data_IF_093047034191
#
_entry.id   IF_093047034191
#
_cell.length_a   1.000
_cell.length_b   1.000
_cell.length_c   1.000
_cell.angle_alpha   90.00
_cell.angle_beta   90.00
_cell.angle_gamma   90.00
#
_symmetry.space_group_name_H-M   'P 1'
#
loop_
_entity.id
_entity.type
_entity.pdbx_description
1 polymer ?
#
# COMPACT_ATOMS: atom_id res chain seq x y z
N UNK A 1 20.17 -10.71 -17.76
CA UNK A 1 18.89 -11.10 -17.01
C UNK A 1 17.71 -11.93 -17.55
N UNK A 2 17.42 -12.77 -17.15
CA UNK A 2 15.50 -13.13 -17.57
C UNK A 2 14.87 -12.10 -17.11
N UNK A 3 13.94 -11.55 -17.73
CA UNK A 3 12.60 -10.44 -17.62
C UNK A 3 11.65 -11.20 -16.57
N UNK A 4 11.87 -11.15 -15.60
CA UNK A 4 11.31 -11.64 -14.13
C UNK A 4 9.63 -11.26 -14.47
N UNK A 5 8.84 -12.41 -14.56
CA UNK A 5 7.42 -11.75 -14.65
C UNK A 5 6.60 -11.58 -12.75
N UNK A 6 5.75 -10.56 -12.80
CA UNK A 6 5.20 -10.32 -12.06
C UNK A 6 3.98 -10.74 -12.05
N UNK A 7 3.41 -11.91 -10.76
CA UNK A 7 1.90 -12.22 -11.05
C UNK A 7 1.02 -11.87 -10.91
N UNK A 8 0.28 -11.51 -11.60
CA UNK A 8 -0.91 -10.92 -11.76
C UNK A 8 -2.51 -11.74 -10.95
N UNK A 9 -2.18 -12.60 -11.03
CA UNK A 9 -3.20 -13.86 -10.60
C UNK A 9 -2.86 -14.91 -10.05
N UNK A 10 -3.55 -15.48 -9.46
CA UNK A 10 -2.91 -17.08 -8.06
C UNK A 10 -2.43 -18.29 -9.27
N UNK A 11 -2.93 -18.15 -10.57
CA UNK A 11 -2.53 -19.02 -11.58
C UNK A 11 -1.15 -18.70 -12.01
N UNK A 12 -1.19 -17.60 -12.29
CA UNK A 12 0.34 -17.00 -12.95
C UNK A 12 1.31 -17.27 -11.83
N UNK A 13 1.03 -17.14 -10.47
CA UNK A 13 2.21 -17.07 -9.14
C UNK A 13 2.48 -18.91 -9.26
N UNK A 14 1.45 -19.33 -9.22
CA UNK A 14 1.53 -21.12 -9.23
C UNK A 14 2.72 -21.78 -10.39
N UNK A 15 2.26 -21.08 -11.59
CA UNK A 15 2.86 -21.68 -12.84
C UNK A 15 4.27 -21.11 -12.58
N UNK A 16 4.65 -20.32 -11.97
CA UNK A 16 5.99 -19.34 -11.76
C UNK A 16 6.86 -20.13 -10.51
N UNK A 17 5.67 -20.16 -9.71
CA UNK A 17 6.45 -20.92 -8.39
C UNK A 17 7.09 -22.64 -8.56
N UNK A 18 5.95 -23.09 -9.71
CA UNK A 18 6.41 -24.21 -10.08
C UNK A 18 7.38 -24.95 -10.96
N UNK A 19 7.45 -23.54 -11.66
CA UNK A 19 8.68 -23.08 -12.35
C UNK A 19 10.25 -22.96 -11.80
N UNK A 20 10.25 -22.39 -10.97
CA UNK A 20 11.58 -21.68 -10.11
C UNK A 20 11.83 -22.82 -9.39
N UNK A 21 10.97 -23.24 -8.34
CA UNK A 21 11.19 -24.21 -7.33
C UNK A 21 10.99 -25.79 -7.56
N UNK A 22 10.63 -25.90 -8.58
CA UNK A 22 10.14 -27.67 -8.78
C UNK A 22 8.97 -28.58 -8.24
N UNK A 23 8.64 -27.26 -6.74
CA UNK A 23 7.86 -27.63 -5.82
C UNK A 23 5.92 -27.67 -6.69
N UNK A 24 5.12 -28.65 -5.59
CA UNK A 24 3.79 -28.29 -5.69
C UNK A 24 3.69 -26.89 -5.15
N UNK A 25 3.16 -26.18 -5.76
CA UNK A 25 2.20 -24.60 -4.92
C UNK A 25 1.86 -24.37 -3.89
N UNK A 26 0.75 -26.02 -3.86
CA UNK A 26 0.18 -25.81 -2.37
C UNK A 26 0.92 -26.42 -1.64
N UNK A 27 1.99 -27.14 -1.14
CA UNK A 27 3.18 -27.59 -0.38
C UNK A 27 4.27 -26.57 -0.30
N UNK A 28 4.49 -25.31 -0.78
CA UNK A 28 5.05 -24.29 -0.92
C UNK A 28 4.79 -23.44 0.43
N UNK A 29 5.65 -23.29 1.23
CA UNK A 29 5.27 -22.80 2.41
C UNK A 29 6.53 -22.14 2.68
N UNK A 30 6.38 -20.78 2.99
CA UNK A 30 7.43 -19.66 3.60
C UNK A 30 8.38 -19.98 4.39
N UNK A 31 8.46 -21.21 5.02
CA UNK A 31 9.81 -21.91 5.95
C UNK A 31 10.37 -22.31 5.00
N UNK A 32 10.34 -22.76 3.62
CA UNK A 32 10.97 -23.27 2.80
C UNK A 32 12.22 -22.18 2.53
N UNK A 33 11.75 -20.49 2.92
CA UNK A 33 12.87 -19.66 2.52
C UNK A 33 13.86 -19.99 4.04
N UNK A 34 14.93 -20.48 3.63
CA UNK A 34 15.95 -20.98 4.43
C UNK A 34 16.38 -19.89 5.87
N UNK A 35 15.86 -20.62 6.68
CA UNK A 35 16.65 -19.94 8.05
C UNK A 35 17.65 -18.88 8.24
N UNK A 36 17.47 -17.50 8.03
CA UNK A 36 18.92 -16.87 8.15
C UNK A 36 19.49 -16.32 6.99
N UNK A 37 18.80 -16.25 5.99
CA UNK A 37 19.29 -16.09 4.62
C UNK A 37 19.12 -14.75 4.08
N UNK A 38 18.15 -14.05 4.98
CA UNK A 38 17.51 -12.54 3.73
C UNK A 38 17.77 -11.69 4.35
N UNK A 39 18.12 -11.27 5.47
CA UNK A 39 18.01 -10.28 6.10
C UNK A 39 16.95 -9.13 6.12
N UNK A 40 17.48 -8.42 4.52
CA UNK A 40 16.51 -7.38 4.06
C UNK A 40 15.92 -7.76 3.00
N UNK A 41 14.73 -6.75 2.86
CA UNK A 41 13.86 -6.87 2.03
C UNK A 41 14.17 -6.64 0.61
N UNK A 42 15.30 -5.62 0.80
CA UNK A 42 16.31 -4.90 -0.32
C UNK A 42 17.22 -5.82 -0.60
N UNK A 43 17.27 -7.17 -0.49
CA UNK A 43 18.11 -7.68 -0.78
C UNK A 43 17.36 -9.33 -0.50
N UNK A 44 15.87 -9.51 -1.35
CA UNK A 44 14.98 -10.67 -1.56
C UNK A 44 15.30 -11.23 -2.77
N UNK A 45 15.60 -12.38 -3.41
CA UNK A 45 15.73 -12.64 -4.88
C UNK A 45 14.25 -12.71 -5.17
N UNK A 46 14.51 -13.10 -6.89
CA UNK A 46 13.20 -13.03 -7.34
C UNK A 46 11.88 -14.34 -6.85
N UNK A 47 13.13 -15.24 -6.31
CA UNK A 47 12.26 -16.48 -6.43
C UNK A 47 11.89 -16.61 -4.82
N UNK A 48 12.56 -16.18 -3.87
CA UNK A 48 12.33 -16.17 -2.62
C UNK A 48 10.90 -14.88 -2.58
N UNK A 49 11.03 -14.22 -3.27
CA UNK A 49 10.00 -13.24 -2.80
C UNK A 49 8.55 -13.94 -3.65
N UNK A 50 8.22 -14.60 -4.48
CA UNK A 50 7.14 -15.86 -4.87
C UNK A 50 6.87 -16.18 -3.31
N UNK A 51 7.61 -16.42 -2.93
CA UNK A 51 7.55 -17.24 -1.23
C UNK A 51 6.81 -16.30 -0.18
N UNK A 52 6.74 -15.08 -1.10
CA UNK A 52 5.75 -14.40 0.04
C UNK A 52 4.40 -13.82 -0.54
N UNK A 53 3.47 -15.06 -1.61
CA UNK A 53 2.12 -15.24 -2.25
C UNK A 53 1.93 -13.54 -2.31
N UNK A 54 2.43 -12.41 -2.66
CA UNK A 54 2.30 -11.37 -3.47
C UNK A 54 2.65 -11.56 -4.90
N UNK A 55 0.64 -11.03 -5.19
CA UNK A 55 0.49 -10.87 -6.69
C UNK A 55 -0.26 -9.18 -6.66
N UNK A 56 0.57 -8.59 -8.21
CA UNK A 56 -0.03 -6.99 -8.34
C UNK A 56 -0.53 -7.42 -9.40
N UNK A 57 -1.69 -6.29 -9.39
CA UNK A 57 -2.70 -5.44 -9.96
C UNK A 57 -2.62 -4.41 -10.27
N UNK A 58 -2.29 -4.16 -11.91
CA UNK A 58 -2.37 -2.73 -12.55
C UNK A 58 -4.06 -2.46 -12.45
N UNK A 59 -4.39 -1.16 -11.87
CA UNK A 59 -5.62 -0.63 -12.47
C UNK A 59 -5.53 -0.07 -13.04
N UNK A 60 -6.78 0.10 -13.75
CA UNK A 60 -7.20 1.16 -15.16
C UNK A 60 -7.19 2.51 -14.24
N UNK A 61 -6.64 3.31 -15.09
CA UNK A 61 -6.40 4.66 -14.87
C UNK A 61 -6.08 5.27 -13.14
N UNK A 62 -6.22 6.28 -12.72
CA UNK A 62 -5.78 6.69 -11.47
C UNK A 62 -6.51 6.69 -10.43
N UNK A 63 -5.96 6.88 -9.18
CA UNK A 63 -6.61 6.16 -7.99
C UNK A 63 -7.47 7.21 -8.00
N UNK A 64 -9.10 7.36 -7.12
CA UNK A 64 -10.01 8.43 -7.00
C UNK A 64 -10.44 7.96 -6.23
N UNK A 65 -11.35 9.27 -5.17
CA UNK A 65 -11.86 8.33 -3.53
C UNK A 65 -13.03 7.57 -4.07
N UNK A 66 -13.68 7.26 -4.82
CA UNK A 66 -14.21 6.05 -5.41
C UNK A 66 -13.56 5.08 -5.74
N UNK A 67 -12.79 4.49 -6.04
CA UNK A 67 -11.79 3.44 -6.46
C UNK A 67 -11.27 2.73 -4.75
N UNK A 68 -11.29 3.48 -4.13
CA UNK A 68 -10.61 3.69 -2.36
C UNK A 68 -12.24 3.42 -1.48
N UNK A 69 -13.31 4.16 -1.61
CA UNK A 69 -14.28 4.23 -0.38
C UNK A 69 -15.27 3.81 -1.28
N UNK A 70 -15.69 3.41 -1.97
CA UNK A 70 -16.26 2.66 -2.99
C UNK A 70 -17.81 4.51 -3.03
N UNK A 71 -19.10 4.05 -2.87
CA UNK A 71 -20.50 5.27 -2.95
C UNK A 71 -20.02 6.15 -2.24
N UNK A 72 -19.15 6.05 -0.75
CA UNK A 72 -18.55 7.35 -0.30
C UNK A 72 -17.60 8.42 -0.66
N UNK A 73 -17.33 7.99 -1.95
CA UNK A 73 -15.61 8.62 -2.29
C UNK A 73 -15.82 10.02 -2.40
N UNK A 74 -17.05 10.17 -3.04
CA UNK A 74 -17.58 11.58 -3.55
C UNK A 74 -18.30 12.60 -2.10
N UNK A 75 -18.73 12.06 -1.53
CA UNK A 75 -18.95 12.70 -0.10
C UNK A 75 -17.91 13.16 0.59
N UNK A 76 -16.32 12.12 0.92
CA UNK A 76 -15.43 12.25 1.38
C UNK A 76 -14.44 13.56 0.59
N UNK A 77 -14.37 13.37 -1.05
CA UNK A 77 -14.13 14.16 -1.74
C UNK A 77 -14.29 15.95 -1.52
N UNK A 78 -15.70 15.70 -1.36
CA UNK A 78 -16.24 17.16 -1.16
C UNK A 78 -16.06 17.60 0.03
N UNK A 79 -16.01 16.56 1.05
CA UNK A 79 -15.81 17.51 2.68
C UNK A 79 -14.52 17.93 2.99
N UNK A 80 -13.02 16.80 2.21
CA UNK A 80 -11.94 17.51 2.09
C UNK A 80 -11.57 19.01 1.65
N UNK A 81 -12.41 18.50 0.35
CA UNK A 81 -12.49 19.96 -0.35
C UNK A 81 -12.97 21.36 0.75
N UNK A 82 -14.26 21.14 1.07
CA UNK A 82 -14.36 22.05 2.13
C UNK A 82 -13.89 22.37 3.33
N UNK A 83 -12.89 21.62 3.85
CA UNK A 83 -11.83 21.42 4.56
C UNK A 83 -10.78 22.50 4.31
N UNK A 84 -9.97 21.67 3.36
CA UNK A 84 -9.00 22.91 2.65
C UNK A 84 -9.21 24.29 1.99
N UNK A 85 -10.59 24.27 1.67
CA UNK A 85 -10.78 25.52 1.30
C UNK A 85 -10.99 26.74 2.16
N UNK A 86 -11.47 26.28 3.60
CA UNK A 86 -11.04 27.09 5.04
C UNK A 86 -9.73 27.49 5.35
N UNK A 87 -8.80 26.70 4.67
CA UNK A 87 -7.22 26.81 5.43
C UNK A 87 -6.64 28.08 4.93
N UNK A 88 -5.94 29.10 5.62
CA UNK A 88 -5.51 30.35 5.57
C UNK A 88 -4.22 30.18 4.31
N UNK A 89 -3.64 28.89 4.43
CA UNK A 89 -2.73 28.35 3.65
C UNK A 89 -2.91 28.32 2.02
N UNK A 90 -3.81 27.65 2.06
CA UNK A 90 -4.84 27.26 0.61
C UNK A 90 -5.66 28.48 -0.21
N UNK A 91 -6.20 29.38 0.92
CA UNK A 91 -6.58 30.78 0.09
C UNK A 91 -5.68 31.71 -0.10
N UNK A 92 -4.15 31.67 0.87
CA UNK A 92 -2.95 32.50 -0.05
C UNK A 92 -2.42 31.80 -0.69
N UNK A 93 -2.47 30.59 -0.98
CA UNK A 93 -2.06 29.80 -2.33
C UNK A 93 -2.74 30.18 -3.76
N UNK A 94 -4.04 29.82 -3.50
CA UNK A 94 -5.12 30.57 -4.77
C UNK A 94 -5.22 32.13 -4.55
N UNK A 95 -4.87 32.61 -4.07
CA UNK A 95 -4.61 34.51 -4.13
C UNK A 95 -3.35 34.74 -5.04
N UNK A 96 -1.91 34.25 -4.14
CA UNK A 96 -0.89 34.38 -5.11
C UNK A 96 -0.59 33.48 -6.57
N UNK A 97 -1.23 33.02 -7.04
CA UNK A 97 -0.91 32.23 -7.97
C UNK A 97 -2.51 31.59 -9.13
N UNK A 98 -2.13 31.79 -10.04
CA UNK A 98 -3.31 31.64 -11.09
C UNK A 98 -3.25 29.67 -10.82
N UNK A 99 -2.59 29.58 -10.91
CA UNK A 99 -2.21 27.70 -10.40
C UNK A 99 -1.59 27.57 -9.25
N UNK A 100 -2.14 27.27 -8.10
CA UNK A 100 -1.94 27.28 -6.67
C UNK A 100 -1.11 26.02 -6.25
N UNK A 101 -1.36 24.83 -7.47
CA UNK A 101 -0.94 23.47 -7.47
C UNK A 101 0.26 23.56 -8.48
N UNK A 102 1.00 24.20 -9.10
CA UNK A 102 2.30 24.09 -10.01
C UNK A 102 3.20 23.69 -9.06
N UNK A 103 3.28 22.73 -7.90
CA UNK A 103 4.32 22.36 -6.83
C UNK A 103 5.74 21.96 -7.92
N UNK A 104 5.45 22.81 -8.77
CA UNK A 104 7.12 22.39 -9.72
C UNK A 104 8.24 22.80 -8.94
N UNK A 105 7.92 24.27 -7.99
CA UNK A 105 9.02 24.74 -7.13
C UNK A 105 8.71 23.67 -5.66
N UNK A 106 8.25 22.86 -5.09
CA UNK A 106 8.43 21.57 -4.70
C UNK A 106 9.20 20.83 -4.93
N UNK A 107 9.68 20.79 -5.62
CA UNK A 107 10.82 19.81 -6.16
C UNK A 107 12.05 20.59 -5.94
N UNK A 108 12.97 20.49 -4.85
CA UNK A 108 14.13 21.32 -4.70
C UNK A 108 15.25 20.88 -5.95
N UNK A 109 15.44 19.92 -6.59
CA UNK A 109 15.85 19.40 -7.54
C UNK A 109 15.45 20.02 -9.07
N UNK A 110 14.36 20.37 -9.18
CA UNK A 110 13.84 21.27 -10.30
C UNK A 110 14.43 23.10 -10.18
N UNK A 111 14.06 23.41 -9.31
CA UNK A 111 14.37 24.67 -8.39
C UNK A 111 15.91 25.28 -8.76
N UNK A 112 16.42 25.62 -9.77
CA UNK A 112 17.47 26.60 -10.03
C UNK A 112 17.88 27.18 -8.68
N UNK A 113 19.36 27.68 -8.42
CA UNK A 113 19.94 28.30 -7.58
C UNK A 113 18.61 30.01 -7.36
N UNK A 114 18.72 30.48 -9.31
CA UNK A 114 17.94 31.56 -9.20
C UNK A 114 16.74 31.69 -8.87
N UNK A 115 15.65 30.39 -8.95
CA UNK A 115 14.63 30.31 -8.92
C UNK A 115 14.05 30.24 -7.59
N UNK A 116 15.14 29.92 -6.52
CA UNK A 116 15.16 29.78 -4.90
C UNK A 116 15.18 31.25 -4.64
N UNK A 117 16.65 32.03 -4.99
CA UNK A 117 16.65 33.22 -4.94
C UNK A 117 15.88 34.17 -4.95
N UNK A 118 15.14 33.99 -5.91
CA UNK A 118 13.56 34.93 -6.35
C UNK A 118 12.54 34.58 -5.74
N UNK A 119 12.54 33.49 -5.15
CA UNK A 119 11.69 33.34 -3.58
C UNK A 119 12.22 34.08 -2.39
N UNK A 120 13.05 34.29 -1.96
CA UNK A 120 13.47 34.72 -1.15
C UNK A 120 12.98 36.03 -0.82
N UNK A 121 12.71 36.91 -1.39
CA UNK A 121 12.67 38.37 -1.56
C UNK A 121 10.96 37.96 -0.81
N UNK A 122 9.96 37.42 -1.76
CA UNK A 122 8.74 37.15 -1.33
C UNK A 122 8.55 36.01 -0.07
N UNK A 123 9.19 35.18 0.05
CA UNK A 123 9.11 34.52 1.88
C UNK A 123 9.67 35.53 2.73
N UNK A 124 10.50 36.19 2.83
CA UNK A 124 10.67 37.72 3.70
C UNK A 124 9.78 38.64 3.23
N UNK A 125 9.02 38.72 2.49
CA UNK A 125 7.30 39.54 2.31
C UNK A 125 6.30 39.17 3.17
N UNK A 126 6.33 37.92 2.96
CA UNK A 126 4.92 37.62 4.06
C UNK A 126 5.12 37.92 5.44
N UNK A 127 4.09 38.85 5.87
CA UNK A 127 4.21 39.15 7.33
C UNK A 127 4.77 38.11 8.67
N UNK A 128 5.99 38.27 8.91
CA UNK A 128 6.92 37.17 9.67
C UNK A 128 6.09 37.02 11.43
N UNK A 129 4.51 37.55 11.42
CA UNK A 129 4.67 37.58 12.59
C UNK A 129 3.81 36.62 12.90
N UNK A 130 3.03 35.58 12.35
CA UNK A 130 1.98 33.98 12.98
C UNK A 130 2.67 32.62 12.02
N UNK A 131 3.12 32.66 11.00
CA UNK A 131 2.93 31.25 10.40
C UNK A 131 3.60 30.16 11.05
N UNK A 132 4.50 30.26 11.89
CA UNK A 132 5.35 28.61 12.54
C UNK A 132 5.64 29.12 13.78
N UNK A 133 5.86 28.74 14.91
CA UNK A 133 6.72 29.03 16.15
C UNK A 133 6.66 30.47 16.67
N UNK A 134 6.09 31.44 15.64
CA UNK A 134 6.29 32.91 15.30
C UNK A 134 7.14 32.43 14.68
N UNK A 135 8.46 31.82 14.95
CA UNK A 135 9.52 31.41 13.70
C UNK A 135 9.25 30.68 12.76
N UNK A 136 9.54 29.16 13.39
CA UNK A 136 9.66 27.90 12.01
C UNK A 136 9.51 26.31 12.45
N UNK A 137 8.25 25.84 12.60
CA UNK A 137 7.78 24.65 12.21
C UNK A 137 8.57 23.51 11.08
N UNK A 138 9.36 24.51 10.42
CA UNK A 138 10.56 23.82 9.16
C UNK A 138 11.73 24.28 9.24
N UNK A 139 12.59 24.71 10.73
CA UNK A 139 13.62 25.21 11.06
C UNK A 139 14.65 23.50 10.94
N UNK A 140 15.03 23.43 10.26
CA UNK A 140 16.74 22.27 10.02
C UNK A 140 17.60 23.91 10.14
N UNK A 141 17.95 23.13 11.82
CA UNK A 141 19.57 24.58 11.76
C UNK A 141 20.88 23.67 11.65
N UNK A 142 20.88 24.26 10.41
CA UNK A 142 22.31 23.47 9.54
C UNK A 142 23.14 25.06 9.87
N UNK A 143 23.87 25.10 10.51
CA UNK A 143 24.83 26.40 11.25
C UNK A 143 25.57 26.64 9.67
N UNK A 144 26.52 27.60 10.58
CA UNK A 144 26.88 28.38 9.34
C UNK A 144 27.93 27.08 8.13
N UNK A 145 27.34 26.75 7.15
CA UNK A 145 28.24 25.84 6.08
C UNK A 145 29.92 26.31 5.76
N UNK A 146 31.04 26.01 6.18
CA UNK A 146 32.29 26.51 5.91
C UNK A 146 32.59 25.83 4.66
N UNK A 147 32.14 27.11 3.34
CA UNK A 147 32.84 26.90 2.38
C UNK A 147 34.01 26.38 1.58
N UNK A 148 34.86 26.11 2.65
CA UNK A 148 36.29 25.13 2.66
C UNK A 148 35.92 23.84 2.35
N UNK A 149 34.97 23.34 2.78
CA UNK A 149 34.51 21.67 2.50
C UNK A 149 33.88 21.56 1.79
N UNK A 150 33.82 21.51 0.77
CA UNK A 150 33.36 21.33 -0.96
C UNK A 150 33.92 19.82 -1.12
N UNK A 151 33.37 18.54 -1.06
CA UNK A 151 33.83 17.11 -1.90
C UNK A 151 34.41 17.58 -3.15
N UNK A 152 35.47 17.27 -3.44
CA UNK A 152 35.87 17.38 -5.20
C UNK A 152 34.99 16.45 -5.73
N UNK A 153 34.51 17.48 -6.52
CA UNK A 153 33.63 16.81 -7.61
C UNK A 153 35.00 16.26 -8.77
N UNK A 154 35.47 14.88 -8.56
CA UNK A 154 36.21 14.33 -9.28
C UNK A 154 35.50 13.75 -10.59
N UNK A 155 36.64 14.30 -11.17
CA UNK A 155 36.09 14.29 -12.86
C UNK A 155 35.29 12.62 -13.33
N UNK A 156 34.29 12.57 -13.76
CA UNK A 156 33.35 10.99 -13.76
C UNK A 156 34.30 10.35 -15.24
N UNK A 157 35.50 9.62 -14.66
CA UNK A 157 35.58 8.17 -15.82
C UNK A 157 34.34 7.64 -15.81
N UNK A 158 34.24 7.28 -17.43
CA UNK A 158 32.54 6.69 -17.97
C UNK A 158 32.23 5.10 -17.25
N UNK A 159 31.64 4.95 -16.38
CA UNK A 159 31.50 3.48 -15.53
C UNK A 159 31.30 2.74 -16.99
N UNK A 160 32.07 1.06 -16.81
CA UNK A 160 31.59 0.44 -17.51
C UNK A 160 30.26 -0.70 -17.19
N UNK A 161 29.99 -1.31 -18.05
CA UNK A 161 28.40 -1.65 -18.16
C UNK A 161 28.35 -2.34 -16.99
N UNK A 162 29.19 -2.99 -16.59
CA UNK A 162 28.72 -4.39 -15.27
C UNK A 162 28.39 -2.93 -13.75
N UNK A 163 28.86 -2.05 -14.32
CA UNK A 163 28.62 -0.53 -12.69
C UNK A 163 27.35 -0.29 -12.92
N UNK A 164 26.95 -0.12 -13.57
CA UNK A 164 25.20 0.34 -13.96
C UNK A 164 24.12 -0.85 -12.83
N UNK A 165 24.61 -2.08 -12.81
CA UNK A 165 23.57 -3.13 -12.18
C UNK A 165 23.76 -2.87 -11.09
N UNK A 166 24.97 -2.66 -10.34
CA UNK A 166 25.31 -2.68 -8.88
C UNK A 166 24.62 -1.32 -7.86
N UNK A 167 23.95 -0.13 -8.86
CA UNK A 167 23.81 1.24 -8.39
C UNK A 167 22.39 1.06 -7.78
N UNK A 168 21.32 0.08 -8.53
CA UNK A 168 20.05 -0.14 -7.90
C UNK A 168 19.91 -0.69 -6.57
N UNK A 169 21.09 -1.17 -6.02
CA UNK A 169 20.60 -2.55 -4.71
C UNK A 169 22.45 -1.86 -4.19
N UNK A 170 22.62 -1.87 -2.48
CA UNK A 170 23.59 -1.52 -1.90
C UNK A 170 24.34 -2.44 -2.03
N UNK A 171 25.88 -2.07 -2.50
CA UNK A 171 27.31 -3.13 -2.78
C UNK A 171 27.47 -3.25 -1.08
N UNK A 172 27.76 -4.30 -0.40
CA UNK A 172 28.55 -4.80 0.74
C UNK A 172 29.15 -6.37 -0.02
N UNK A 173 30.43 -6.30 -0.13
CA UNK A 173 31.08 -7.51 0.01
C UNK A 173 30.94 -8.23 1.08
N UNK A 174 30.91 -9.67 0.78
CA UNK A 174 30.68 -10.86 1.56
C UNK A 174 32.17 -10.61 2.30
N UNK A 175 32.27 -10.58 3.35
CA UNK A 175 33.43 -11.45 4.43
C UNK A 175 32.94 -11.79 5.45
N UNK A 176 33.16 -13.09 5.44
CA UNK A 176 33.16 -14.19 6.36
C UNK A 176 33.58 -14.24 7.43
N UNK A 177 32.68 -13.68 8.73
CA UNK A 177 33.12 -13.86 10.17
C UNK A 177 34.37 -13.34 10.67
N UNK A 178 33.72 -11.80 11.75
CA UNK A 178 34.62 -11.67 12.70
C UNK A 178 33.87 -10.94 13.25
N UNK A 179 33.83 -10.77 15.13
CA UNK A 179 33.29 -10.12 16.03
C UNK A 179 33.28 -8.55 16.23
N UNK A 180 31.68 -8.50 16.45
CA UNK A 180 31.75 -7.18 17.54
C UNK A 180 32.23 -5.93 17.48
N UNK A 181 31.77 -5.40 16.07
CA UNK A 181 31.43 -3.58 16.23
C UNK A 181 30.78 -3.21 14.89
N UNK A 182 30.16 -2.32 15.80
CA UNK A 182 28.65 -1.57 15.29
C UNK A 182 29.37 -0.60 14.26
N UNK A 183 29.12 -0.97 12.76
CA UNK A 183 29.65 -0.54 11.96
C UNK A 183 28.18 0.47 11.45
N UNK A 184 28.78 1.94 11.41
CA UNK A 184 27.52 2.96 11.23
C UNK A 184 27.04 2.27 9.52
N UNK A 185 25.52 2.50 9.38
CA UNK A 185 24.69 2.09 8.68
C UNK A 185 25.26 3.17 7.12
N UNK A 186 25.27 2.51 5.70
CA UNK A 186 25.61 3.60 5.01
C UNK A 186 24.19 4.11 4.36
N UNK A 187 24.05 5.29 4.79
CA UNK A 187 22.76 5.98 4.62
C UNK A 187 22.25 6.33 3.06
N UNK A 188 21.09 5.91 3.12
CA UNK A 188 20.68 6.46 1.84
C UNK A 188 21.48 7.88 1.05
N UNK A 189 21.52 7.94 -0.16
CA UNK A 189 22.69 8.81 -0.94
C UNK A 189 21.66 10.17 -0.59
N UNK A 190 21.92 11.42 -0.78
CA UNK A 190 21.68 12.59 -0.41
C UNK A 190 20.34 13.00 -0.93
N UNK A 191 20.12 12.36 -2.58
CA UNK A 191 19.36 12.88 -3.06
C UNK A 191 17.76 12.15 -2.87
N UNK A 192 17.95 10.45 -2.52
CA UNK A 192 16.99 9.74 -1.90
C UNK A 192 15.90 10.34 -0.57
N UNK A 193 16.75 10.99 0.34
CA UNK A 193 16.50 11.63 1.29
C UNK A 193 15.74 13.27 1.25
N UNK A 194 16.09 13.96 0.12
CA UNK A 194 15.43 14.91 -0.04
C UNK A 194 14.44 14.61 -0.42
N UNK A 195 14.11 13.50 -1.69
CA UNK A 195 12.63 13.01 -2.13
C UNK A 195 11.54 12.68 -0.86
N UNK A 196 12.38 11.71 0.03
CA UNK A 196 11.37 11.32 1.42
C UNK A 196 10.81 13.04 1.97
N UNK A 197 11.86 13.40 2.49
CA UNK A 197 11.67 14.86 2.53
C UNK A 197 10.40 15.89 2.71
N UNK A 198 10.22 15.80 1.11
CA UNK A 198 9.44 16.79 0.35
C UNK A 198 8.00 16.21 0.26
N UNK A 199 7.97 14.53 0.26
CA UNK A 199 6.63 13.89 -0.04
C UNK A 199 5.97 14.11 1.83
N UNK A 200 7.33 13.68 2.60
CA UNK A 200 6.68 13.96 3.87
C UNK A 200 6.43 15.25 4.25
N UNK A 201 7.20 16.35 3.86
CA UNK A 201 6.72 17.71 4.42
C UNK A 201 5.17 17.94 3.72
N UNK A 202 4.89 16.96 2.34
CA UNK A 202 3.48 17.74 1.89
C UNK A 202 2.68 16.77 2.58
N UNK A 203 2.90 15.97 3.09
CA UNK A 203 1.92 15.19 3.71
C UNK A 203 1.41 15.78 4.93
N UNK A 204 2.58 16.08 5.69
CA UNK A 204 2.79 16.93 7.30
C UNK A 204 1.60 17.94 7.33
N UNK A 205 1.70 18.99 6.07
CA UNK A 205 1.28 20.06 5.80
C UNK A 205 -0.28 20.11 5.24
N UNK A 206 -0.31 19.23 4.22
CA UNK A 206 -1.97 18.87 3.53
C UNK A 206 -2.88 18.40 4.63
N UNK A 207 -1.77 17.29 6.02
CA UNK A 207 -3.16 16.77 6.67
C UNK A 207 -2.99 17.48 8.23
N UNK A 208 -2.60 18.86 8.42
CA UNK A 208 -1.95 19.20 9.69
C UNK A 208 -3.32 19.66 10.10
N UNK A 209 -4.37 20.46 9.36
CA UNK A 209 -5.36 20.99 9.93
C UNK A 209 -6.12 20.14 10.93
N UNK A 210 -6.28 18.61 10.17
CA UNK A 210 -6.80 17.39 10.74
C UNK A 210 -5.57 17.11 12.12
N UNK A 211 -4.65 16.61 11.76
CA UNK A 211 -3.89 16.02 12.96
C UNK A 211 -3.60 16.89 13.97
N UNK A 212 -3.67 18.40 14.15
CA UNK A 212 -3.81 19.13 14.91
C UNK A 212 -4.79 19.28 16.13
N UNK A 213 -6.05 18.64 15.55
CA UNK A 213 -7.30 18.13 16.39
C UNK A 213 -7.26 17.50 17.92
N UNK A 214 -7.78 17.88 19.17
CA UNK A 214 -6.95 17.25 20.05
C UNK A 214 -7.78 15.71 20.24
N UNK A 215 -8.36 15.51 19.53
CA UNK A 215 -8.99 14.01 19.25
C UNK A 215 -7.31 13.21 18.42
N UNK A 216 -6.85 14.24 17.98
CA UNK A 216 -5.83 13.65 16.47
C UNK A 216 -4.44 13.58 16.60
N UNK A 217 -4.34 14.55 17.67
CA UNK A 217 -2.72 14.61 18.51
C UNK A 217 -1.93 13.93 18.50
N UNK A 218 -2.32 12.41 18.53
CA UNK A 218 -1.21 11.42 18.73
C UNK A 218 -0.64 10.84 17.24
N UNK A 219 -1.70 11.33 16.27
CA UNK A 219 -1.60 10.45 14.53
C UNK A 219 -0.14 11.85 14.06
N UNK A 220 0.69 10.79 13.64
CA UNK A 220 1.39 11.76 12.91
C UNK A 220 2.01 10.88 11.59
N UNK A 221 2.23 11.62 10.41
CA UNK A 221 3.02 11.00 9.37
C UNK A 221 4.53 11.86 9.69
N UNK A 222 5.46 10.34 9.51
CA UNK A 222 6.72 10.47 10.16
C UNK A 222 8.08 10.19 8.89
N UNK A 223 8.76 10.46 9.14
CA UNK A 223 10.12 9.84 8.52
C UNK A 223 10.99 8.92 9.35
N UNK A 224 10.16 8.25 10.28
CA UNK A 224 10.68 7.13 11.29
C UNK A 224 10.53 5.54 10.17
N UNK A 225 11.95 5.42 9.81
CA UNK A 225 12.52 4.58 8.81
C UNK A 225 12.12 2.92 9.95
N UNK A 226 10.78 2.92 10.16
CA UNK A 226 10.49 1.50 10.95
C UNK A 226 10.55 0.57 10.82
N UNK A 227 10.95 -0.49 11.11
CA UNK A 227 11.67 -1.66 11.00
C UNK A 227 10.44 -3.15 10.98
N UNK A 228 9.60 -3.62 10.06
CA UNK A 228 8.93 -4.69 10.23
C UNK A 228 9.81 -5.98 9.79
N UNK A 229 8.83 -7.06 10.17
CA UNK A 229 9.74 -8.39 10.06
C UNK A 229 8.67 -9.55 9.49
N UNK A 230 9.02 -10.18 8.63
CA UNK A 230 8.24 -11.65 8.91
C UNK A 230 9.07 -12.68 9.45
N UNK A 231 8.55 -13.14 10.79
CA UNK A 231 8.78 -13.95 11.12
C UNK A 231 8.07 -15.54 11.90
N UNK A 232 8.78 -16.26 11.72
CA UNK A 232 8.00 -17.84 11.60
C UNK A 232 8.05 -18.67 12.98
N UNK A 233 7.58 -19.49 13.38
CA UNK A 233 7.45 -20.08 14.71
C UNK A 233 8.78 -21.60 13.75
N UNK A 234 9.58 -21.68 15.13
CA UNK A 234 10.65 -21.99 15.23
C UNK A 234 10.52 -23.94 15.53
N UNK A 235 10.24 -24.35 14.12
CA UNK A 235 10.38 -26.53 14.08
C UNK A 235 10.20 -26.97 15.28
N UNK A 236 11.82 -26.72 16.14
CA UNK A 236 11.79 -27.37 17.20
C UNK A 236 11.09 -26.73 18.42
N UNK A 237 10.75 -25.70 18.28
CA UNK A 237 9.93 -24.78 19.66
C UNK A 237 9.00 -23.30 19.05
N UNK A 238 7.19 -24.20 18.64
CA UNK A 238 7.08 -23.18 17.95
C UNK A 238 6.73 -21.70 19.40
N UNK A 239 7.07 -21.68 20.69
CA UNK A 239 7.11 -20.41 21.22
C UNK A 239 8.14 -19.34 20.78
N UNK A 240 9.29 -19.79 20.06
CA UNK A 240 10.17 -18.83 19.80
C UNK A 240 10.06 -19.02 18.04
N UNK A 241 9.88 -17.31 18.04
CA UNK A 241 9.70 -17.20 16.82
C UNK A 241 11.19 -16.27 15.70
N UNK A 242 11.24 -17.27 14.86
CA UNK A 242 12.55 -16.46 14.01
C UNK A 242 12.02 -15.49 13.17
N UNK A 243 13.07 -14.41 12.66
CA UNK A 243 13.07 -13.93 12.13
C UNK A 243 13.54 -14.22 10.63
N UNK A 244 12.71 -14.17 9.71
CA UNK A 244 12.97 -14.75 8.26
C UNK A 244 13.47 -13.22 7.07
N UNK A 245 13.04 -12.42 7.39
CA UNK A 245 12.86 -11.70 6.55
C UNK A 245 12.83 -10.22 7.22
N UNK A 246 13.78 -8.71 7.31
CA UNK A 246 13.26 -7.53 7.50
C UNK A 246 12.90 -6.55 6.71
N UNK A 247 12.02 -5.59 7.21
CA UNK A 247 11.32 -4.46 6.06
C UNK A 247 11.67 -2.84 6.42
N UNK A 248 12.42 -2.27 6.23
CA UNK A 248 12.02 -1.17 6.70
C UNK A 248 11.26 0.27 6.02
N UNK A 249 10.38 1.05 5.79
CA UNK A 249 10.21 1.74 5.47
C UNK A 249 11.06 3.36 5.29
N UNK A 250 10.06 4.47 4.48
CA UNK A 250 10.85 5.20 3.97
C UNK A 250 10.09 6.23 5.34
N UNK A 251 9.26 5.87 5.63
CA UNK A 251 8.53 6.89 6.72
C UNK A 251 7.18 6.15 7.05
N UNK A 252 6.25 6.53 7.32
CA UNK A 252 4.78 6.36 8.06
C UNK A 252 3.16 7.35 8.63
N UNK A 253 2.65 6.82 8.54
CA UNK A 253 1.54 7.30 9.66
C UNK A 253 1.35 6.33 10.74
N UNK A 254 2.22 7.10 11.93
CA UNK A 254 2.09 6.75 12.76
C UNK A 254 1.06 6.90 14.26
N UNK A 255 0.31 5.86 15.37
CA UNK A 255 -0.01 6.62 16.42
C UNK A 255 0.80 6.30 17.73
N UNK A 256 0.94 7.45 17.88
CA UNK A 256 1.48 7.55 19.40
C UNK A 256 0.95 7.49 20.73
N UNK A 257 0.69 6.27 21.47
CA UNK A 257 0.19 6.37 22.52
C UNK A 257 1.05 6.39 23.61
N UNK A 258 0.32 6.60 24.83
CA UNK A 258 1.46 7.18 26.23
C UNK A 258 1.92 5.96 26.53
N UNK A 259 3.52 6.09 26.79
CA UNK A 259 4.05 5.39 27.38
C UNK A 259 4.66 4.49 26.49
N UNK A 260 4.24 3.96 24.94
CA UNK A 260 4.90 3.48 24.07
C UNK A 260 6.36 3.91 23.61
N UNK A 261 7.48 3.25 23.56
CA UNK A 261 8.49 3.79 22.49
C UNK A 261 8.44 3.99 21.01
N UNK A 262 9.56 4.60 20.25
CA UNK A 262 9.04 5.10 19.47
C UNK A 262 8.83 4.03 18.03
N UNK A 263 9.33 2.72 18.29
CA UNK A 263 9.62 1.77 17.59
C UNK A 263 8.36 0.33 18.01
N UNK A 264 7.76 1.08 19.20
CA UNK A 264 6.09 0.55 19.32
C UNK A 264 5.29 1.10 19.07
N UNK A 265 4.79 2.26 18.42
CA UNK A 265 3.50 2.76 17.68
C UNK A 265 3.08 1.83 16.84
N UNK A 266 1.65 2.17 16.65
CA UNK A 266 0.91 1.54 15.57
C UNK A 266 1.05 1.86 13.95
N UNK A 267 1.52 1.51 13.04
CA UNK A 267 1.02 1.69 11.99
C UNK A 267 -0.43 2.13 11.05
N UNK A 268 -0.25 3.22 10.27
CA UNK A 268 -1.71 2.98 9.87
C UNK A 268 -1.72 3.15 8.20
N UNK A 269 -0.45 3.40 7.56
CA UNK A 269 -0.16 3.82 6.04
C UNK A 269 1.60 3.44 5.94
N UNK A 270 2.24 3.37 5.40
CA UNK A 270 3.77 3.41 4.85
C UNK A 270 3.69 3.96 3.87
N UNK A 271 5.21 4.71 3.76
CA UNK A 271 5.62 5.32 2.81
C UNK A 271 7.41 4.66 2.31
N UNK A 272 7.64 4.63 1.17
CA UNK A 272 8.30 3.98 0.22
C UNK A 272 9.09 5.17 -1.14
N UNK A 273 10.16 5.32 -0.95
CA UNK A 273 11.09 6.53 -1.80
C UNK A 273 11.37 5.88 -2.80
N UNK A 274 12.14 5.99 -4.11
CA UNK A 274 12.76 5.28 -4.63
C UNK A 274 13.24 6.96 -5.58
N UNK A 275 14.60 6.73 -5.87
CA UNK A 275 15.14 8.05 -6.50
C UNK A 275 14.98 8.08 -8.05
N UNK A 276 14.31 6.76 -8.91
CA UNK A 276 14.48 7.25 -9.81
C UNK A 276 12.78 6.56 -10.30
N UNK A 277 12.74 6.65 -11.35
CA UNK A 277 11.41 6.97 -12.55
C UNK A 277 10.94 5.40 -12.63
N UNK A 278 9.63 4.48 -12.09
CA UNK A 278 9.25 3.38 -12.12
C UNK A 278 9.35 2.58 -13.55
N UNK A 279 9.51 3.51 -14.64
CA UNK A 279 9.41 2.50 -15.93
C UNK A 279 11.15 3.22 -16.85
N UNK A 280 11.58 3.33 -15.80
CA UNK A 280 12.82 3.70 -16.53
C UNK A 280 14.54 3.97 -15.97
N UNK A 281 15.42 2.59 -16.23
CA UNK A 281 14.78 1.29 -17.38
C UNK A 281 13.24 0.46 -16.84
N UNK A 282 12.80 -0.15 -17.71
CA UNK A 282 11.73 -1.34 -17.45
C UNK A 282 11.89 -2.14 -15.96
N UNK A 283 12.78 -2.62 -16.18
CA UNK A 283 13.18 -3.58 -14.59
C UNK A 283 13.44 -2.76 -13.15
N UNK A 284 13.24 -1.68 -13.27
CA UNK A 284 12.60 -0.89 -12.03
C UNK A 284 11.64 -1.25 -11.61
N UNK A 285 10.63 -1.02 -12.39
CA UNK A 285 9.32 -1.70 -11.87
C UNK A 285 9.16 -2.90 -11.02
N UNK A 286 9.42 -3.51 -11.82
CA UNK A 286 9.55 -5.27 -11.16
C UNK A 286 10.94 -5.13 -9.70
N UNK A 287 11.78 -4.19 -9.68
CA UNK A 287 12.60 -4.16 -8.36
C UNK A 287 11.51 -3.59 -7.46
N UNK A 288 11.05 -2.19 -7.50
CA UNK A 288 9.86 -1.84 -6.86
C UNK A 288 9.01 -2.55 -6.54
N UNK A 289 8.20 -3.60 -7.06
CA UNK A 289 7.11 -4.06 -6.79
C UNK A 289 7.26 -4.94 -6.24
N UNK A 290 8.98 -5.67 -6.53
CA UNK A 290 9.21 -6.63 -4.90
C UNK A 290 9.59 -6.17 -3.68
N UNK A 291 10.34 -5.62 -3.93
CA UNK A 291 10.37 -4.65 -2.60
C UNK A 291 9.11 -3.75 -1.90
N UNK A 292 8.43 -3.53 -2.12
CA UNK A 292 6.87 -2.67 -1.93
C UNK A 292 6.31 -4.02 -0.95
N UNK A 293 6.03 -4.76 -2.37
CA UNK A 293 5.58 -6.33 -1.85
C UNK A 293 5.99 -6.67 -0.41
N UNK A 294 7.23 -6.95 -0.48
CA UNK A 294 7.57 -7.31 0.64
C UNK A 294 8.48 -6.78 1.82
N UNK A 295 8.20 -5.28 1.79
CA UNK A 295 7.92 -4.01 2.65
C UNK A 295 6.35 -4.45 3.39
N UNK A 296 5.42 -4.84 2.33
CA UNK A 296 3.45 -4.78 2.75
C UNK A 296 3.58 -5.96 3.44
N UNK A 297 4.13 -6.93 3.20
CA UNK A 297 4.21 -8.69 3.61
C UNK A 297 4.95 -8.47 4.68
N UNK A 298 5.88 -7.40 5.05
CA UNK A 298 6.58 -8.26 6.91
C UNK A 298 5.77 -7.17 7.28
N UNK A 299 5.14 -5.81 7.33
CA UNK A 299 4.00 -5.08 7.89
C UNK A 299 2.83 -5.55 8.28
N UNK A 300 2.46 -6.95 7.49
CA UNK A 300 0.96 -7.83 7.78
C UNK A 300 1.72 -9.01 8.63
N UNK A 301 2.66 -9.29 8.60
CA UNK A 301 3.18 -10.15 9.64
C UNK A 301 3.18 -9.68 11.06
N UNK A 302 3.67 -8.28 10.79
CA UNK A 302 4.35 -7.97 12.58
C UNK A 302 2.95 -7.59 12.88
N UNK A 303 1.69 -6.32 12.08
CA UNK A 303 1.11 -5.76 12.51
C UNK A 303 -0.67 -6.52 11.94
N UNK A 304 -0.74 -7.31 12.42
CA UNK A 304 -1.77 -8.02 11.45
C UNK A 304 -3.16 -7.12 11.00
N UNK A 305 -3.64 -6.74 12.28
CA UNK A 305 -5.13 -5.11 11.82
C UNK A 305 -5.24 -4.18 11.98
N UNK A 306 -4.03 -3.34 12.67
CA UNK A 306 -3.81 -2.58 12.42
C UNK A 306 -4.10 -1.58 11.40
N UNK A 307 -4.71 -0.10 10.96
CA UNK A 307 -4.34 0.29 9.93
C UNK A 307 -5.32 0.08 8.78
N UNK A 308 -6.34 -0.56 8.88
CA UNK A 308 -7.52 -0.49 7.81
C UNK A 308 -8.56 0.20 7.25
N UNK A 309 -8.22 -0.11 5.97
CA UNK A 309 -8.91 0.79 5.25
C UNK A 309 -10.04 0.66 4.67
N UNK A 310 -11.58 0.88 4.60
CA UNK A 310 -12.78 0.07 4.13
C UNK A 310 -12.67 -1.25 3.49
N UNK A 311 -13.48 -1.66 4.02
CA UNK A 311 -13.41 -3.48 2.86
C UNK A 311 -15.03 -2.97 2.67
N UNK A 312 -14.83 -3.40 1.28
CA UNK A 312 -15.71 -3.20 -0.08
C UNK A 312 -17.21 -4.24 0.15
N UNK A 313 -17.17 -5.13 1.15
CA UNK A 313 -18.39 -5.71 1.48
C UNK A 313 -17.81 -6.85 2.83
N UNK A 314 -19.28 -7.78 3.10
CA UNK A 314 -19.08 -8.86 3.87
C UNK A 314 -17.75 -9.65 3.64
N UNK A 315 -16.59 -9.54 2.84
CA UNK A 315 -15.95 -10.30 2.75
C UNK A 315 -14.82 -10.35 3.96
N UNK A 316 -14.21 -10.56 4.31
CA UNK A 316 -13.10 -10.76 5.57
C UNK A 316 -11.83 -10.36 4.71
N UNK A 317 -11.76 -9.73 4.56
CA UNK A 317 -10.72 -8.60 3.67
C UNK A 317 -9.98 -7.66 4.71
N UNK A 318 -9.19 -7.32 4.93
CA UNK A 318 -7.78 -6.40 5.20
C UNK A 318 -7.73 -5.67 3.92
N UNK A 319 -7.49 -3.95 4.11
CA UNK A 319 -6.85 -3.36 3.07
C UNK A 319 -6.15 -2.39 3.99
N UNK A 320 -4.91 -2.27 3.30
CA UNK A 320 -3.84 -0.97 3.48
C UNK A 320 -3.08 -0.32 2.47
N UNK A 321 -2.35 0.97 3.21
CA UNK A 321 -2.29 2.37 2.46
C UNK A 321 -0.59 1.54 2.43
N UNK A 322 -0.23 1.72 1.44
CA UNK A 322 1.19 2.77 0.69
C UNK A 322 1.15 3.54 0.31
N UNK A 323 1.84 4.29 -0.13
CA UNK A 323 2.12 5.50 -1.03
C UNK A 323 3.61 5.59 -0.97
N UNK A 324 4.30 5.87 -2.62
CA UNK A 324 5.81 5.33 -3.31
C UNK A 324 5.44 6.86 -3.51
N UNK A 325 7.04 7.59 -3.76
CA UNK A 325 7.07 8.54 -4.59
C UNK A 325 8.39 7.87 -5.23
N UNK A 326 8.35 7.54 -6.40
CA UNK A 326 9.74 7.71 -8.27
C UNK A 326 9.69 9.09 -8.67
N UNK A 327 10.92 9.70 -7.61
CA UNK A 327 10.97 10.65 -8.50
C UNK A 327 9.93 11.81 -8.37
N UNK A 328 9.91 11.93 -9.67
CA UNK A 328 8.67 13.18 -9.92
C UNK A 328 7.25 12.18 -10.48
N UNK A 329 7.05 11.30 -9.81
CA UNK A 329 5.69 10.43 -9.70
C UNK A 329 5.37 9.74 -8.11
N UNK A 330 3.72 9.96 -8.22
CA UNK A 330 3.42 9.75 -6.38
C UNK A 330 2.48 8.94 -7.14
N UNK A 331 2.47 7.32 -6.59
CA UNK A 331 2.03 5.72 -6.48
C UNK A 331 1.47 5.70 -5.61
N UNK A 332 -0.46 5.56 -5.01
CA UNK A 332 -1.59 5.34 -4.28
C UNK A 332 -1.27 3.83 -4.39
N UNK A 333 -0.74 2.60 -3.67
CA UNK A 333 -1.09 1.74 -3.69
C UNK A 333 -1.83 1.21 -2.66
N UNK A 334 -3.12 0.36 -2.93
CA UNK A 334 -4.09 -0.32 -1.80
C UNK A 334 -3.33 -2.16 -1.92
N UNK A 335 -3.27 -2.62 -0.80
CA UNK A 335 -2.66 -3.98 -0.35
C UNK A 335 -3.87 -4.59 0.07
N UNK A 336 -4.82 -5.97 -0.33
CA UNK A 336 -5.81 -6.29 0.02
C UNK A 336 -5.28 -7.84 0.19
N UNK A 337 -5.71 -8.47 1.08
CA UNK A 337 -5.24 -9.91 2.20
C UNK A 337 -6.44 -10.40 2.71
N UNK A 338 -6.78 -11.23 3.26
CA UNK A 338 -7.33 -12.29 4.30
C UNK A 338 -7.18 -12.71 5.63
N UNK A 339 -7.50 -13.64 6.13
CA UNK A 339 -7.41 -14.10 7.44
C UNK A 339 -6.51 -15.52 6.77
N UNK A 340 -6.72 -16.31 5.67
CA UNK A 340 -5.54 -17.25 5.30
C UNK A 340 -3.91 -16.45 4.85
N UNK A 341 -4.22 -15.23 4.34
CA UNK A 341 -2.83 -14.90 4.10
C UNK A 341 -2.02 -14.27 5.18
N UNK A 342 -2.90 -13.75 6.38
CA UNK A 342 -2.24 -13.58 7.92
C UNK A 342 -1.54 -14.59 8.70
N UNK A 343 -2.57 -15.74 8.39
CA UNK A 343 -1.77 -16.93 8.62
C UNK A 343 -0.20 -17.48 7.86
N UNK A 344 -0.58 -17.10 6.97
CA UNK A 344 0.41 -17.22 5.83
C UNK A 344 1.62 -16.63 6.11
N UNK A 345 1.78 -15.53 6.53
CA UNK A 345 2.74 -14.79 6.53
C UNK A 345 3.51 -14.79 7.66
N UNK A 346 3.02 -15.56 8.79
CA UNK A 346 2.53 -15.98 9.84
C UNK A 346 3.53 -17.43 10.36
N UNK A 347 3.76 -17.96 9.44
CA UNK A 347 3.58 -18.88 9.60
C UNK A 347 2.81 -20.33 10.48
N UNK A 348 1.47 -19.75 10.60
CA UNK A 348 0.27 -20.66 11.21
C UNK A 348 0.38 -21.77 10.65
N UNK A 349 -0.38 -23.22 10.99
CA UNK A 349 -0.51 -24.41 10.39
C UNK A 349 -1.77 -23.95 9.52
N UNK A 350 -1.65 -23.64 8.56
CA UNK A 350 -3.15 -23.62 7.42
C UNK A 350 -3.20 -24.92 6.36
N UNK A 351 -4.45 -25.19 6.80
CA UNK A 351 -4.59 -26.64 6.09
C UNK A 351 -5.17 -25.22 4.80
N UNK A 352 -4.26 -25.50 3.22
CA UNK A 352 -5.07 -24.63 2.34
C UNK A 352 -6.23 -25.51 1.73
N UNK A 353 -7.32 -24.54 1.19
CA UNK A 353 -8.42 -24.93 0.29
C UNK A 353 -7.35 -25.77 -1.29
N UNK A 354 -7.76 -26.74 -2.04
CA UNK A 354 -7.30 -27.53 -2.56
C UNK A 354 -7.88 -26.64 -3.84
N UNK A 355 -6.94 -26.15 -4.49
CA UNK A 355 -6.98 -25.17 -5.68
C UNK A 355 -7.53 -25.73 -6.57
N UNK A 356 -9.14 -26.29 -7.07
CA UNK A 356 -9.67 -26.82 -7.95
C UNK A 356 -9.63 -26.61 -9.40
N UNK A 357 -8.49 -27.34 -9.66
CA UNK A 357 -8.15 -26.35 -11.49
C UNK A 357 -9.25 -27.44 -12.50
N UNK A 358 -10.63 -27.09 -12.29
CA UNK A 358 -11.82 -27.64 -13.10
C UNK A 358 -12.04 -26.68 -14.51
N UNK A 359 -11.32 -26.24 -14.32
CA UNK A 359 -11.54 -25.22 -15.53
C UNK A 359 -11.41 -25.52 -17.13
N UNK A 360 -10.53 -26.19 -17.07
CA UNK A 360 -9.81 -26.35 -18.50
C UNK A 360 -10.13 -28.40 -19.24
N UNK A 361 -11.17 -28.58 -18.39
CA UNK A 361 -11.62 -30.01 -18.86
C UNK A 361 -12.75 -28.90 -19.87
N UNK A 362 -12.37 -28.69 -21.10
CA UNK A 362 -13.60 -28.24 -22.03
C UNK A 362 -14.81 -29.64 -22.34
N UNK A 363 -15.48 -29.93 -22.27
CA UNK A 363 -16.83 -30.83 -22.69
C UNK A 363 -16.20 -31.35 -24.32
N UNK A 364 -15.95 -32.48 -24.66
CA UNK A 364 -15.71 -33.08 -25.73
C UNK A 364 -17.33 -32.85 -26.20
N UNK A 365 -17.97 -32.35 -27.58
CA UNK A 365 -19.01 -31.80 -27.62
C UNK A 365 -19.38 -33.14 -29.02
N UNK A 366 -19.78 -34.39 -28.46
CA UNK A 366 -19.86 -35.38 -28.86
C UNK A 366 -21.82 -36.15 -28.36
N UNK A 367 -22.50 -35.37 -27.74
CA UNK A 367 -23.45 -35.40 -27.26
C UNK A 367 -24.44 -34.54 -28.41
N UNK A 368 -25.44 -36.04 -28.80
CA UNK A 368 -26.26 -35.72 -30.08
C UNK A 368 -27.48 -34.48 -29.56
N UNK A 369 -27.97 -33.60 -30.69
CA UNK A 369 -28.94 -32.61 -29.95
C UNK A 369 -30.13 -33.18 -29.91
N UNK A 370 -30.78 -32.94 -29.07
CA UNK A 370 -31.89 -33.13 -28.28
C UNK A 370 -33.43 -32.75 -29.14
N UNK A 371 -34.51 -33.84 -29.28
CA UNK A 371 -35.55 -33.35 -30.40
C UNK A 371 -35.92 -31.97 -30.16
N UNK A 372 -36.71 -31.63 -31.21
CA UNK A 372 -37.44 -30.24 -31.31
C UNK A 372 -38.75 -30.80 -30.32
N UNK A 373 -38.90 -29.74 -29.34
CA UNK A 373 -39.93 -29.60 -28.31
C UNK A 373 -40.88 -28.61 -28.72
N UNK A 374 -42.49 -29.18 -29.38
CA UNK A 374 -43.13 -28.55 -30.29
C UNK A 374 -43.83 -27.07 -28.95
N UNK A 375 -44.11 -26.19 -29.64
CA UNK A 375 -44.69 -25.08 -29.10
C UNK A 375 -46.23 -25.01 -28.88
N UNK A 376 -46.64 -24.41 -27.99
CA UNK A 376 -48.00 -24.66 -27.45
C UNK A 376 -48.35 -23.01 -28.13
N UNK A 377 -50.00 -22.99 -28.55
CA UNK A 377 -50.82 -21.90 -29.04
C UNK A 377 -50.81 -20.38 -28.42
N UNK A 378 -50.57 -19.37 -28.63
CA UNK A 378 -51.96 -18.62 -28.21
C UNK A 378 -52.75 -18.57 -27.51
N UNK A 379 -53.26 -18.31 -26.12
CA UNK A 379 -54.81 -17.32 -26.00
C UNK A 379 -54.29 -16.12 -25.42
N UNK A 380 -55.45 -15.77 -25.00
CA UNK A 380 -54.80 -14.09 -25.32
C UNK A 380 -56.30 -13.57 -24.49
N UNK A 381 -56.35 -12.32 -23.65
CA UNK A 381 -57.40 -11.46 -23.13
C UNK A 381 -57.25 -11.72 -21.56
N UNK A 382 -57.56 -11.02 -20.76
CA UNK A 382 -57.80 -9.91 -19.97
C UNK A 382 -57.50 -9.32 -18.66
N UNK A 383 -57.37 -8.03 -18.62
CA UNK A 383 -57.38 -7.02 -17.83
C UNK A 383 -58.93 -7.43 -16.39
N UNK A 384 -58.73 -7.00 -15.46
CA UNK A 384 -59.37 -5.86 -15.09
C UNK A 384 -58.95 -5.81 -13.67
N UNK A 385 -59.00 -3.93 -13.38
CA UNK A 385 -58.20 -3.03 -11.62
C UNK A 385 -58.94 -3.02 -10.80
N UNK A 386 -59.14 -3.66 -9.56
CA UNK A 386 -59.41 -2.94 -8.76
C UNK A 386 -58.85 -3.45 -6.94
N UNK A 387 -58.42 -1.88 -6.49
CA UNK A 387 -58.73 -1.52 -5.08
C UNK A 387 -59.08 -2.75 -3.67
N UNK A 388 -57.90 -2.69 -2.45
CA UNK A 388 -58.27 -2.94 -1.20
C UNK A 388 -59.57 -3.24 -0.28
N UNK A 389 -59.25 -3.26 1.21
CA UNK A 389 -58.29 -3.60 1.82
C UNK A 389 -58.31 -5.16 2.94
N UNK A 390 -57.83 -5.11 4.10
CA UNK A 390 -57.36 -5.93 5.29
C UNK A 390 -59.04 -6.39 6.07
N UNK A 391 -58.89 -7.62 7.22
CA UNK A 391 -58.31 -7.40 7.87
C UNK A 391 -57.88 -8.96 8.88
N UNK A 392 -56.99 -8.81 9.40
CA UNK A 392 -56.52 -9.05 10.99
C UNK A 392 -57.17 -10.93 11.49
N UNK A 393 -55.93 -11.85 11.92
CA UNK A 393 -56.48 -12.53 12.84
C UNK A 393 -57.86 -13.74 12.70
N UNK A 394 -57.22 -15.20 13.65
CA UNK A 394 -56.64 -15.69 14.30
C UNK A 394 -55.70 -17.47 14.40
N UNK A 395 -55.19 -17.24 14.78
CA UNK A 395 -54.12 -18.16 15.17
C UNK A 395 -55.12 -20.00 14.94
N UNK A 396 -53.87 -20.96 14.72
CA UNK A 396 -54.17 -22.59 15.27
C UNK A 396 -52.56 -23.20 15.08
N UNK A 397 -52.68 -24.36 15.79
CA UNK A 397 -51.41 -25.12 16.07
C UNK A 397 -51.16 -26.38 15.52
N UNK A 398 -50.36 -26.44 15.06
CA UNK A 398 -49.50 -27.87 14.72
C UNK A 398 -48.36 -28.22 13.83
N UNK A 399 -47.78 -29.12 14.29
CA UNK A 399 -47.17 -29.92 15.48
C UNK A 399 -45.46 -30.19 15.36
N UNK A 400 -45.49 -30.85 16.41
CA UNK A 400 -43.96 -31.07 16.45
C UNK A 400 -43.86 -32.51 15.36
N UNK A 401 -41.86 -32.24 15.10
CA UNK A 401 -42.24 -33.65 13.69
C UNK A 401 -40.86 -33.23 12.44
N UNK A 402 -40.06 -33.72 13.40
CA UNK A 402 -38.59 -34.48 12.89
C UNK A 402 -37.43 -33.79 11.71
N UNK A 403 -36.96 -34.68 11.95
CA UNK A 403 -35.25 -34.35 10.81
C UNK A 403 -34.09 -33.20 11.18
N UNK A 404 -33.27 -33.32 12.32
CA UNK A 404 -31.88 -33.00 12.09
C UNK A 404 -31.11 -32.93 10.45
N UNK A 405 -31.04 -32.33 9.74
CA UNK A 405 -30.04 -31.73 8.87
C UNK A 405 -29.15 -31.60 8.65
N UNK A 406 -28.48 -32.08 8.00
CA UNK A 406 -26.78 -32.21 7.86
C UNK A 406 -26.24 -30.83 7.95
N UNK A 407 -25.21 -30.29 8.89
CA UNK A 407 -24.77 -28.85 8.83
C UNK A 407 -23.54 -29.39 7.78
N UNK A 408 -24.01 -29.00 6.48
CA UNK A 408 -22.88 -29.15 5.54
C UNK A 408 -23.49 -27.77 4.34
N UNK A 409 -22.25 -27.29 3.85
CA UNK A 409 -22.12 -26.24 2.69
C UNK A 409 -22.73 -24.71 3.20
N UNK A 410 -21.44 -24.34 4.28
CA UNK A 410 -21.51 -22.83 4.02
C UNK A 410 -20.57 -22.04 3.58
N UNK A 411 -20.00 -23.18 3.15
CA UNK A 411 -18.42 -22.70 1.95
C UNK A 411 -18.27 -22.40 0.77
N UNK A 412 -19.90 -23.05 0.00
CA UNK A 412 -20.12 -22.78 -1.31
C UNK A 412 -19.69 -21.91 -2.00
N UNK A 413 -19.85 -20.45 -1.39
CA UNK A 413 -19.45 -18.98 -2.52
C UNK A 413 -18.46 -18.05 -1.95
N UNK A 414 -17.32 -19.33 -1.47
CA UNK A 414 -15.97 -18.31 -1.30
C UNK A 414 -14.90 -18.70 -2.32
N UNK A 415 -15.65 -18.99 -3.56
CA UNK A 415 -14.59 -18.89 -4.47
C UNK A 415 -14.11 -17.84 -4.69
N UNK A 416 -13.72 -16.65 -4.35
CA UNK A 416 -12.47 -15.74 -4.08
C UNK A 416 -11.40 -16.32 -4.71
N UNK A 417 -10.59 -15.84 -6.05
CA UNK A 417 -9.87 -16.39 -6.33
C UNK A 417 -8.91 -16.00 -5.71
N UNK A 418 -8.53 -15.14 -5.08
CA UNK A 418 -7.32 -14.77 -4.56
C UNK A 418 -7.51 -15.09 -3.10
N UNK A 419 -7.82 -16.03 -2.46
CA UNK A 419 -7.67 -16.02 -0.67
C UNK A 419 -6.89 -16.69 -0.61
N UNK A 420 -6.44 -16.24 0.42
CA UNK A 420 -4.78 -16.59 0.70
C UNK A 420 -3.81 -15.59 -0.12
N UNK A 421 -3.52 -14.56 -0.67
CA UNK A 421 -2.85 -14.36 -1.47
C UNK A 421 -2.76 -12.65 -0.82
N UNK A 422 -1.51 -11.92 -0.98
CA UNK A 422 -1.88 -10.32 -0.81
C UNK A 422 -1.80 -9.71 -2.23
N UNK A 423 -2.66 -9.28 -2.82
CA UNK A 423 -2.92 -7.88 -3.75
C UNK A 423 -2.44 -7.21 -3.73
N UNK A 424 -1.77 -6.53 -4.52
CA UNK A 424 -1.15 -5.11 -4.38
C UNK A 424 -1.95 -4.40 -5.89
N UNK A 425 -3.08 -3.66 -5.66
CA UNK A 425 -3.67 -2.45 -6.19
C UNK A 425 -3.03 -1.40 -6.58
N UNK A 426 -2.33 -1.34 -7.79
CA UNK A 426 -1.65 -0.29 -8.36
C UNK A 426 -1.77 0.34 -9.08
N UNK A 427 -2.30 1.53 -8.67
CA UNK A 427 -2.81 2.72 -10.06
C UNK A 427 -2.21 3.78 -10.03
N UNK A 428 -2.37 4.46 -11.27
CA UNK A 428 -1.38 4.94 -12.32
C UNK A 428 -1.25 6.38 -11.62
N UNK A 429 -0.18 6.97 -11.75
CA UNK A 429 0.86 7.80 -10.44
C UNK A 429 0.18 9.14 -10.65
N UNK A 430 0.35 9.72 -9.58
CA UNK A 430 -0.39 11.07 -9.55
C UNK A 430 1.12 12.02 -10.07
N UNK A 431 1.39 12.38 -11.31
CA UNK A 431 2.67 13.30 -11.43
C UNK A 431 2.51 15.32 -11.05
N UNK A 432 3.77 15.17 -10.14
CA UNK A 432 4.26 16.07 -9.82
C UNK A 432 3.93 17.35 -10.93
N UNK A 433 4.39 17.42 -11.61
CA UNK A 433 4.74 18.57 -12.99
C UNK A 433 3.12 18.77 -13.37
N UNK A 434 1.77 18.30 -13.13
CA UNK A 434 0.81 18.07 -13.46
C UNK A 434 -0.14 18.94 -12.23
N UNK A 435 -0.82 20.23 -12.24
CA UNK A 435 -1.64 20.59 -11.25
C UNK A 435 -2.53 20.14 -10.75
N UNK A 436 -3.99 19.55 -11.94
CA UNK A 436 -4.69 18.20 -11.44
C UNK A 436 -4.48 17.43 -11.01
N UNK A 437 -2.99 16.67 -10.83
CA UNK A 437 -2.80 15.53 -10.65
C UNK A 437 -2.73 15.89 -8.89
N UNK A 438 -1.83 17.18 -8.85
CA UNK A 438 -1.61 17.56 -7.13
C UNK A 438 -2.53 17.62 -6.27
N UNK A 439 -3.60 18.57 -7.03
CA UNK A 439 -5.10 18.19 -6.24
C UNK A 439 -6.27 17.42 -5.87
N UNK A 440 -5.97 16.42 -7.35
CA UNK A 440 -6.93 15.16 -6.46
C UNK A 440 -5.91 14.46 -5.55
N UNK A 441 -4.81 14.95 -5.81
CA UNK A 441 -3.46 13.86 -4.89
C UNK A 441 -3.75 14.41 -3.15
N UNK A 442 -3.79 15.73 -3.62
CA UNK A 442 -4.23 16.59 -1.96
C UNK A 442 -5.29 16.31 -1.24
N UNK A 443 -6.14 16.05 -2.23
CA UNK A 443 -7.96 15.62 -1.58
C UNK A 443 -8.14 14.66 -1.16
N UNK A 444 -7.45 13.51 -1.92
CA UNK A 444 -7.28 12.08 -1.94
C UNK A 444 -6.73 11.69 -0.48
N UNK A 445 -5.51 12.59 -0.32
CA UNK A 445 -4.64 12.16 1.27
C UNK A 445 -4.87 12.84 2.47
N UNK A 446 -6.05 13.96 2.28
CA UNK A 446 -6.57 14.18 3.47
C UNK A 446 -7.92 13.00 3.67
N UNK A 447 -8.69 12.72 2.42
CA UNK A 447 -9.84 11.66 3.13
C UNK A 447 -9.13 10.82 3.74
N UNK A 448 -7.87 9.95 3.27
CA UNK A 448 -7.81 9.17 3.50
C UNK A 448 -6.74 8.89 5.20
N UNK A 449 -6.45 9.87 5.30
CA UNK A 449 -5.50 10.30 6.18
C UNK A 449 -6.92 10.33 7.62
N UNK A 450 -8.23 11.32 7.06
CA UNK A 450 -9.03 11.12 7.91
C UNK A 450 -9.91 9.90 8.14
N UNK A 451 -9.97 9.28 7.33
CA UNK A 451 -10.35 8.33 7.26
C UNK A 451 -9.41 6.70 8.16
N UNK A 452 -8.41 6.49 8.25
CA UNK A 452 -7.72 5.83 8.86
C UNK A 452 -7.55 6.52 10.17
N UNK A 453 -7.27 7.91 10.61
CA UNK A 453 -7.20 8.22 11.94
C UNK A 453 -8.28 7.98 12.73
N UNK A 454 -9.95 8.44 11.99
CA UNK A 454 -11.15 8.40 12.04
C UNK A 454 -11.83 6.97 12.79
N UNK A 455 -10.84 6.19 12.15
CA UNK A 455 -11.42 4.25 12.13
C UNK A 455 -10.45 3.67 12.77
N UNK A 456 -9.34 4.05 13.22
CA UNK A 456 -8.61 3.37 14.60
C UNK A 456 -9.03 3.63 15.69
N UNK A 457 -9.90 5.19 16.04
CA UNK A 457 -10.45 5.35 17.41
C UNK A 457 -11.51 4.18 17.44
N UNK A 458 -12.19 3.80 16.49
CA UNK A 458 -13.76 2.95 16.44
C UNK A 458 -13.22 1.52 16.66
N UNK A 459 -12.13 1.01 16.34
CA UNK A 459 -11.59 -0.78 17.32
C UNK A 459 -10.83 -0.39 17.82
N UNK A 460 -10.40 0.64 18.40
CA UNK A 460 -10.19 0.66 20.31
C UNK A 460 -11.01 0.83 21.59
N UNK A 461 -12.78 1.01 20.77
CA UNK A 461 -13.57 1.53 22.00
C UNK A 461 -14.86 -0.09 22.10
#
# INVERSE_FOLDING_TARGET
>A
MEAYEIPSTPSEWADLVHKTHAADPSHTDISSIGSGIFGSASKLTYDDWLLLRVIWKKEDGQTTHESIFGPKGQELRATAERQLAKEPWMQALKANSDNPMDLSYLAPWKLNLSEILQMVPSLRSLDEANIFDDADPFRLLVGPFDARRRPHRTSYVSPTQADRLAASSSAASSSRGRDGTSTPEPGLGGEGRIINMTLLVLLQGVCMPLLQQPTYKQYSWSAVHKEFSVSHPNPDDHTIRSKVMTARTDGCLQVKRDHQGPDSTDTLAIIEVKPYRRTQPENNEKAVQIQEGASMAAWISTEGTNGLLPTLSRSKKYRRLLISQDFDEVYVTIAEYDDLYVQYIRGDNIRWPEITTEATQGRSSDDPPPPPTALPTQASTQLPSRSRPLPVTPNEPRPEGTSQAPKQSMYKDMKSEAGGFLVMHQFHPFKLDTPAHIEELILLLCSLTDHLVTGDAAQTL
#
